data_IF_962576583984
#
_entry.id   IF_962576583984
#
_cell.length_a   1.000
_cell.length_b   1.000
_cell.length_c   1.000
_cell.angle_alpha   90.00
_cell.angle_beta   90.00
_cell.angle_gamma   90.00
#
_symmetry.space_group_name_H-M   'P 1'
#
loop_
_entity.id
_entity.type
_entity.pdbx_description
1 polymer ?
#
# COMPACT_ATOMS: atom_id res chain seq x y z
N UNK A 1 19.65 -19.44 22.45
CA UNK A 1 17.85 -19.36 23.87
C UNK A 1 18.43 -18.18 24.31
N UNK A 2 18.61 -16.84 23.68
CA UNK A 2 18.97 -15.26 24.13
C UNK A 2 18.72 -14.63 23.55
N UNK A 3 18.35 -14.77 21.92
CA UNK A 3 17.91 -13.51 21.41
C UNK A 3 16.09 -13.48 21.00
N UNK A 4 15.64 -14.05 21.76
CA UNK A 4 14.04 -13.67 22.18
C UNK A 4 13.63 -12.87 22.95
N UNK A 5 14.70 -12.45 24.25
CA UNK A 5 14.59 -12.04 25.23
C UNK A 5 14.65 -10.71 24.96
N UNK A 6 15.07 -9.63 23.76
CA UNK A 6 14.97 -9.16 23.43
C UNK A 6 14.00 -7.94 22.64
N UNK A 7 13.82 -9.24 22.04
CA UNK A 7 12.30 -8.86 21.36
C UNK A 7 10.80 -8.91 21.93
N UNK A 8 11.09 -9.60 23.44
CA UNK A 8 10.16 -8.88 23.99
C UNK A 8 9.44 -7.96 24.78
N UNK A 9 10.71 -7.14 24.82
CA UNK A 9 11.03 -5.72 25.36
C UNK A 9 10.93 -4.08 24.71
N UNK A 10 10.83 -4.76 23.29
CA UNK A 10 9.84 -3.99 22.46
C UNK A 10 8.03 -3.79 23.10
N UNK A 11 7.85 -2.42 23.37
CA UNK A 11 6.80 -2.32 23.34
C UNK A 11 5.68 -2.74 22.14
N UNK A 12 4.62 -2.88 21.87
CA UNK A 12 3.73 -3.39 20.88
C UNK A 12 3.63 -2.34 19.81
N UNK A 13 3.71 -1.26 20.47
CA UNK A 13 3.68 0.35 19.85
C UNK A 13 4.99 0.49 19.34
N UNK A 14 6.09 -0.14 18.77
CA UNK A 14 6.89 0.27 18.08
C UNK A 14 7.20 -1.14 17.11
N UNK A 15 6.32 -2.12 16.97
CA UNK A 15 5.92 -2.47 16.07
C UNK A 15 4.77 -2.19 15.22
N UNK A 16 3.79 -2.02 15.87
CA UNK A 16 2.28 -1.25 14.73
C UNK A 16 3.31 0.06 13.95
N UNK A 17 4.31 0.53 15.04
CA UNK A 17 4.88 2.06 14.16
C UNK A 17 5.70 1.65 13.22
N UNK A 18 6.55 0.63 13.29
CA UNK A 18 7.64 -0.04 12.11
C UNK A 18 6.26 -0.52 10.79
N UNK A 19 5.22 -1.28 10.76
CA UNK A 19 4.20 -1.41 10.25
C UNK A 19 3.43 -0.85 9.50
N UNK A 20 2.63 0.45 10.16
CA UNK A 20 2.59 1.86 9.61
C UNK A 20 3.56 2.74 8.46
N UNK A 21 4.91 2.40 9.32
CA UNK A 21 5.64 3.16 8.34
C UNK A 21 5.81 2.21 6.83
N UNK A 22 6.01 1.10 7.06
CA UNK A 22 6.17 0.44 5.87
C UNK A 22 5.04 0.42 4.93
N UNK A 23 3.01 0.63 5.59
CA UNK A 23 2.16 0.51 4.75
C UNK A 23 2.48 1.96 3.87
N UNK A 24 2.60 2.93 4.88
CA UNK A 24 2.83 4.44 3.84
C UNK A 24 3.66 4.33 2.44
N UNK A 25 5.05 3.68 2.51
CA UNK A 25 5.94 3.34 1.44
C UNK A 25 5.37 2.95 0.84
N UNK A 26 4.48 1.57 1.04
CA UNK A 26 4.06 0.41 -0.12
C UNK A 26 2.81 1.57 -1.07
N UNK A 27 2.27 2.07 -0.40
CA UNK A 27 1.04 2.90 -0.52
C UNK A 27 1.95 4.01 -1.23
N UNK A 28 3.33 4.29 -1.34
CA UNK A 28 3.62 5.44 -2.51
C UNK A 28 3.83 4.87 -3.82
N UNK A 29 4.48 3.39 -3.57
CA UNK A 29 4.71 2.58 -4.58
C UNK A 29 3.51 3.21 -5.98
N UNK A 30 1.76 3.08 -5.24
CA UNK A 30 0.75 3.45 -6.49
C UNK A 30 1.25 5.00 -7.25
N UNK A 31 1.49 5.76 -6.44
CA UNK A 31 1.46 7.23 -7.20
C UNK A 31 2.99 7.20 -8.01
N UNK A 32 4.32 6.38 -7.50
CA UNK A 32 5.32 6.12 -8.22
C UNK A 32 4.64 5.31 -9.82
N UNK A 33 3.90 4.37 -9.86
CA UNK A 33 3.69 3.75 -11.11
C UNK A 33 2.89 5.01 -12.03
N UNK A 34 1.51 5.59 -11.30
CA UNK A 34 0.68 6.65 -11.67
C UNK A 34 1.76 7.70 -12.59
N UNK A 35 2.84 7.92 -11.79
CA UNK A 35 3.60 9.45 -12.44
C UNK A 35 4.66 8.59 -13.72
N UNK A 36 5.14 7.34 -13.68
CA UNK A 36 6.04 6.71 -14.85
C UNK A 36 5.41 6.17 -15.77
N UNK A 37 3.55 5.85 -15.69
CA UNK A 37 2.64 5.31 -17.00
C UNK A 37 2.27 6.68 -17.44
N UNK A 38 1.94 7.70 -16.21
CA UNK A 38 1.57 9.17 -17.28
C UNK A 38 2.39 9.71 -17.96
N UNK A 39 3.54 9.46 -17.54
CA UNK A 39 5.06 10.12 -18.27
C UNK A 39 5.34 9.33 -19.48
N UNK A 40 5.13 7.81 -19.61
CA UNK A 40 5.73 7.46 -20.65
C UNK A 40 4.71 7.76 -22.11
N UNK A 41 3.63 8.25 -21.58
CA UNK A 41 2.50 8.58 -22.29
C UNK A 41 2.06 9.64 -23.03
N UNK A 42 2.00 9.73 -24.51
CA UNK A 42 1.97 10.74 -25.12
C UNK A 42 1.09 11.80 -24.34
N UNK A 43 1.08 13.23 -24.30
CA UNK A 43 1.05 14.08 -23.48
C UNK A 43 -1.34 14.56 -23.71
N UNK A 44 -1.27 14.09 -25.31
CA UNK A 44 -3.16 14.24 -25.63
C UNK A 44 -3.32 13.00 -24.32
N UNK A 45 -2.88 11.82 -24.02
CA UNK A 45 -3.56 10.88 -23.48
C UNK A 45 -3.17 10.40 -21.92
N UNK A 46 -2.13 11.06 -21.93
CA UNK A 46 -1.54 11.21 -20.44
C UNK A 46 -2.56 11.34 -18.94
N UNK A 47 -3.79 12.66 -19.46
CA UNK A 47 -4.78 12.23 -18.05
C UNK A 47 -5.65 11.18 -18.24
N UNK A 48 -5.78 10.42 -19.55
CA UNK A 48 -6.62 9.50 -19.45
C UNK A 48 -6.03 8.07 -18.70
N UNK A 49 -4.85 8.00 -18.31
CA UNK A 49 -3.98 7.18 -17.78
C UNK A 49 -3.69 7.37 -16.30
N UNK A 50 -3.71 8.52 -15.80
CA UNK A 50 -3.60 9.37 -14.84
C UNK A 50 -4.98 9.32 -13.82
N UNK A 51 -5.67 8.85 -14.21
CA UNK A 51 -7.56 9.24 -13.72
C UNK A 51 -7.90 7.24 -13.84
N UNK A 52 -7.21 6.50 -14.70
CA UNK A 52 -7.61 4.94 -14.40
C UNK A 52 -6.79 4.90 -13.72
N UNK A 53 -5.24 5.18 -13.45
CA UNK A 53 -4.35 4.82 -11.55
C UNK A 53 -5.16 4.91 -10.43
N UNK A 54 -5.68 6.29 -10.38
CA UNK A 54 -6.43 6.79 -9.73
C UNK A 54 -7.54 6.14 -8.78
N UNK A 55 -8.19 5.56 -9.99
CA UNK A 55 -9.86 4.76 -10.15
C UNK A 55 -9.37 3.78 -9.64
N UNK A 56 -8.18 2.91 -9.97
CA UNK A 56 -7.49 1.54 -9.51
C UNK A 56 -7.23 1.90 -8.07
N UNK A 57 -6.63 2.84 -7.55
CA UNK A 57 -5.87 2.85 -6.04
C UNK A 57 -7.48 2.94 -5.25
N UNK A 58 -8.22 3.43 -5.83
CA UNK A 58 -10.05 4.28 -4.72
C UNK A 58 -10.68 2.48 -4.90
N UNK A 59 -10.78 1.78 -6.16
CA UNK A 59 -11.20 0.72 -6.35
C UNK A 59 -10.83 -0.26 -5.43
N UNK A 60 -9.19 -0.54 -5.78
CA UNK A 60 -8.85 -1.58 -4.54
C UNK A 60 -8.90 -1.99 -3.05
N UNK A 61 -8.53 -0.39 -3.29
CA UNK A 61 -8.93 0.39 -1.68
C UNK A 61 -10.31 -0.26 -0.99
N UNK A 62 -11.30 0.33 -1.43
CA UNK A 62 -12.50 -0.46 -1.31
C UNK A 62 -12.63 -1.80 -1.19
N UNK A 63 -12.77 -2.45 -2.60
CA UNK A 63 -12.42 -4.08 -2.67
C UNK A 63 -12.04 -5.04 -1.67
N UNK A 64 -10.66 -4.01 -1.33
CA UNK A 64 -9.77 -4.79 -0.08
C UNK A 64 -10.67 -4.50 1.25
N UNK A 65 -11.19 -3.58 1.41
CA UNK A 65 -11.77 -3.12 2.81
C UNK A 65 -12.89 -4.11 3.16
N UNK A 66 -14.05 -4.05 1.56
CA UNK A 66 -15.47 -4.64 1.40
C UNK A 66 -15.05 -6.54 2.08
N UNK A 67 -13.92 -7.02 1.15
CA UNK A 67 -14.23 -8.05 0.69
C UNK A 67 -12.93 -9.26 0.72
N UNK A 68 -11.72 -8.05 0.55
CA UNK A 68 -10.39 -8.93 0.40
C UNK A 68 -9.85 -8.81 1.81
N UNK A 69 -9.98 -8.38 3.04
CA UNK A 69 -9.79 -9.02 4.52
C UNK A 69 -9.76 -10.08 4.91
N UNK A 70 -11.54 -10.05 4.14
CA UNK A 70 -12.61 -11.09 5.17
C UNK A 70 -11.68 -12.43 4.67
N UNK A 71 -11.58 -12.20 3.04
CA UNK A 71 -11.22 -13.83 1.80
C UNK A 71 -9.17 -14.11 2.40
N UNK A 72 -8.74 -12.62 2.97
CA UNK A 72 -6.99 -12.97 2.59
C UNK A 72 -7.00 -13.13 4.26
N UNK A 73 -7.84 -12.85 5.39
CA UNK A 73 -7.51 -13.50 6.77
C UNK A 73 -8.71 -13.93 7.11
N UNK A 74 -9.38 -14.75 6.65
CA UNK A 74 -10.36 -15.54 7.03
C UNK A 74 -9.69 -16.33 7.62
N UNK A 75 -10.56 -17.19 8.57
CA UNK A 75 -10.28 -18.25 9.38
C UNK A 75 -10.85 -19.22 8.89
#
# INVERSE_FOLDING_TARGET
MSGELLATNSGPGIDIFWVLACTILVMGMQAGFACLESGLVRAKNSINVAIKNVADFCLSSLVYWCFGFGIMFGA
#
